data_IF_083075384831
#
_entry.id   IF_083075384831
#
_cell.length_a   1.000
_cell.length_b   1.000
_cell.length_c   1.000
_cell.angle_alpha   90.00
_cell.angle_beta   90.00
_cell.angle_gamma   90.00
#
_symmetry.space_group_name_H-M   'P 1'
#
loop_
_entity.id
_entity.type
_entity.pdbx_description
1 polymer ?
#
# COMPACT_ATOMS: atom_id res chain seq x y z
N UNK A 1 -21.67 11.55 -24.32
CA UNK A 1 -22.16 12.20 -23.75
C UNK A 1 -22.02 11.57 -22.15
N UNK A 2 -21.96 10.13 -22.43
CA UNK A 2 -22.07 8.67 -21.12
C UNK A 2 -20.39 9.28 -20.15
N UNK A 3 -19.71 9.37 -20.95
CA UNK A 3 -18.28 9.67 -20.59
C UNK A 3 -17.55 10.97 -19.98
N UNK A 4 -18.30 12.02 -20.34
CA UNK A 4 -18.22 13.36 -19.70
C UNK A 4 -18.87 13.58 -18.64
N UNK A 5 -20.33 12.83 -18.26
CA UNK A 5 -20.91 12.43 -17.68
C UNK A 5 -20.45 11.96 -16.37
N UNK A 6 -19.88 10.57 -16.97
CA UNK A 6 -19.02 9.56 -15.42
C UNK A 6 -17.60 10.29 -15.01
N UNK A 7 -16.86 11.31 -15.71
CA UNK A 7 -15.94 12.54 -15.56
C UNK A 7 -16.23 13.43 -14.19
N UNK A 8 -17.86 14.10 -14.60
CA UNK A 8 -18.04 15.22 -13.67
C UNK A 8 -18.25 14.38 -12.52
N UNK A 9 -19.32 13.19 -12.67
CA UNK A 9 -19.52 12.51 -11.32
C UNK A 9 -18.39 11.94 -10.64
N UNK A 10 -17.01 11.57 -11.54
CA UNK A 10 -15.71 11.52 -10.48
C UNK A 10 -15.45 13.14 -10.05
N UNK A 11 -15.62 14.11 -10.65
CA UNK A 11 -14.50 15.42 -10.24
C UNK A 11 -15.44 15.56 -8.67
N UNK A 12 -17.19 15.28 -8.73
CA UNK A 12 -17.57 16.09 -7.69
C UNK A 12 -17.11 15.16 -6.76
N UNK A 13 -17.53 13.73 -6.48
CA UNK A 13 -17.27 13.10 -5.66
C UNK A 13 -15.35 13.26 -5.06
N UNK A 14 -14.86 13.97 -5.96
CA UNK A 14 -12.96 13.67 -5.39
C UNK A 14 -12.57 15.52 -5.13
N UNK A 15 -13.37 16.08 -5.55
CA UNK A 15 -12.94 17.78 -5.30
C UNK A 15 -12.84 17.99 -3.84
N UNK A 16 -13.51 17.21 -2.67
CA UNK A 16 -13.32 17.37 -1.69
C UNK A 16 -12.28 17.23 -0.81
N UNK A 17 -11.36 16.42 -2.00
CA UNK A 17 -10.43 15.98 -1.16
C UNK A 17 -8.78 16.61 -2.32
N UNK A 18 -9.10 17.63 -2.71
CA UNK A 18 -8.21 18.36 -3.76
C UNK A 18 -7.90 17.67 -4.68
N UNK A 19 -8.45 16.52 -5.16
CA UNK A 19 -8.36 16.27 -6.64
C UNK A 19 -8.50 16.56 -7.63
N UNK A 20 -7.40 17.18 -8.96
CA UNK A 20 -7.33 17.82 -9.56
C UNK A 20 -8.49 17.01 -11.00
N UNK A 21 -9.14 18.31 -11.38
CA UNK A 21 -10.06 17.18 -12.83
C UNK A 21 -9.33 16.42 -13.57
N UNK A 22 -7.86 16.48 -14.02
CA UNK A 22 -7.11 15.78 -14.76
C UNK A 22 -6.88 14.55 -14.16
N UNK A 23 -7.16 14.51 -13.04
CA UNK A 23 -6.57 12.70 -12.71
C UNK A 23 -8.30 12.21 -12.74
N UNK A 24 -9.37 12.99 -12.58
CA UNK A 24 -10.75 12.11 -12.98
C UNK A 24 -10.99 11.44 -14.30
N UNK A 25 -10.04 12.14 -14.99
CA UNK A 25 -10.39 11.64 -16.93
C UNK A 25 -9.47 10.19 -16.55
N UNK A 26 -8.19 10.43 -16.14
CA UNK A 26 -7.24 9.30 -15.57
C UNK A 26 -8.11 7.77 -15.15
N UNK A 27 -8.56 8.44 -14.30
CA UNK A 27 -9.57 7.32 -13.37
C UNK A 27 -10.49 6.81 -14.23
N UNK A 28 -11.05 7.31 -14.67
CA UNK A 28 -12.51 6.94 -16.22
C UNK A 28 -11.79 6.50 -17.07
N UNK A 29 -10.55 6.48 -17.74
CA UNK A 29 -10.05 5.53 -18.52
C UNK A 29 -9.30 4.17 -17.73
N UNK A 30 -8.48 4.22 -16.81
CA UNK A 30 -8.06 3.31 -15.73
C UNK A 30 -9.43 2.20 -15.51
N UNK A 31 -10.17 2.31 -14.99
CA UNK A 31 -11.36 1.45 -14.08
C UNK A 31 -12.49 1.38 -15.15
N UNK A 32 -13.19 0.44 -15.25
CA UNK A 32 -14.19 0.01 -15.51
C UNK A 32 -15.30 1.00 -14.69
N UNK A 33 -15.35 0.61 -13.75
CA UNK A 33 -16.38 1.56 -12.60
C UNK A 33 -16.19 2.25 -11.64
N UNK A 34 -15.34 3.46 -11.62
CA UNK A 34 -14.27 4.69 -11.39
C UNK A 34 -15.00 4.79 -10.05
N UNK A 35 -16.38 5.28 -9.95
CA UNK A 35 -17.23 5.43 -9.05
C UNK A 35 -16.84 4.41 -7.97
N UNK A 36 -17.34 3.09 -8.26
CA UNK A 36 -17.40 1.87 -7.34
C UNK A 36 -15.71 1.56 -6.36
N UNK A 37 -15.29 2.12 -7.37
CA UNK A 37 -13.21 1.79 -7.22
C UNK A 37 -13.49 3.13 -5.90
N UNK A 38 -13.74 4.44 -5.92
CA UNK A 38 -13.75 5.73 -5.25
C UNK A 38 -14.23 5.32 -3.97
N UNK A 39 -15.53 4.36 -4.04
CA UNK A 39 -16.32 4.21 -2.69
C UNK A 39 -15.84 3.07 -1.91
N UNK A 40 -15.67 1.81 -2.85
CA UNK A 40 -15.39 0.48 -2.11
C UNK A 40 -13.87 0.20 -1.75
N UNK A 41 -12.94 0.42 -2.97
CA UNK A 41 -11.39 0.38 -3.18
C UNK A 41 -10.72 1.77 -3.52
N UNK A 42 -10.62 2.76 -2.23
CA UNK A 42 -9.71 3.93 -2.96
C UNK A 42 -8.78 3.66 -2.90
N UNK A 43 -8.11 3.09 -2.34
CA UNK A 43 -6.76 2.17 -2.51
C UNK A 43 -5.87 2.20 -3.45
N UNK A 44 -6.87 1.83 -4.20
CA UNK A 44 -6.48 1.38 -5.71
C UNK A 44 -6.16 2.77 -7.03
N UNK A 45 -6.57 3.46 -6.05
CA UNK A 45 -6.79 5.32 -6.73
C UNK A 45 -4.61 5.24 -5.93
N UNK A 46 -4.36 4.87 -5.51
CA UNK A 46 -3.06 4.76 -5.24
C UNK A 46 -1.91 4.59 -6.05
N UNK A 47 -0.75 5.37 -6.71
CA UNK A 47 0.35 5.20 -7.41
C UNK A 47 0.57 5.90 -8.73
N UNK A 48 1.59 5.80 -9.35
CA UNK A 48 2.24 6.22 -10.07
C UNK A 48 1.22 6.82 -11.58
N UNK A 49 0.53 5.32 -11.81
CA UNK A 49 -0.52 5.48 -13.19
C UNK A 49 -1.55 6.34 -12.62
N UNK A 50 -2.12 6.53 -11.89
CA UNK A 50 -3.29 7.63 -11.34
C UNK A 50 -2.17 8.31 -10.81
N UNK A 51 -1.41 8.71 -10.14
CA UNK A 51 -1.06 10.41 -9.93
C UNK A 51 -2.00 10.79 -8.53
N UNK A 52 -2.29 9.38 -7.60
CA UNK A 52 -3.13 10.22 -6.25
C UNK A 52 -1.77 9.46 -5.27
N UNK A 53 -1.70 10.25 -4.61
CA UNK A 53 -0.92 9.33 -3.07
C UNK A 53 -1.77 8.74 -2.41
N UNK A 54 -1.20 8.21 -1.44
CA UNK A 54 -1.72 7.24 -0.25
C UNK A 54 -2.86 8.11 0.74
N UNK A 55 -1.72 9.46 1.07
CA UNK A 55 -2.43 10.33 2.01
C UNK A 55 -3.67 10.93 1.18
N UNK A 56 -4.00 11.24 0.26
CA UNK A 56 -5.37 11.72 -0.57
C UNK A 56 -6.38 10.15 -0.38
N UNK A 57 -5.77 9.34 -1.25
CA UNK A 57 -6.35 7.93 -0.93
C UNK A 57 -7.17 7.78 0.30
N UNK A 58 -6.29 7.90 1.48
CA UNK A 58 -6.43 7.15 2.84
C UNK A 58 -7.88 7.98 3.16
N UNK A 59 -7.56 9.59 2.83
CA UNK A 59 -9.02 10.41 3.20
C UNK A 59 -9.96 10.00 2.59
N UNK A 60 -10.00 10.06 1.61
CA UNK A 60 -11.41 9.05 0.86
C UNK A 60 -12.15 8.09 1.27
N UNK A 61 -10.60 6.74 1.87
CA UNK A 61 -11.63 5.94 2.42
C UNK A 61 -11.58 5.77 3.72
N UNK A 62 -11.47 7.26 4.78
CA UNK A 62 -11.34 7.29 6.15
C UNK A 62 -13.08 8.01 6.04
N UNK A 63 -13.44 8.76 5.01
CA UNK A 63 -14.36 9.16 4.65
C UNK A 63 -15.68 8.66 3.97
N UNK A 64 -14.79 7.16 3.83
CA UNK A 64 -15.83 5.83 3.54
C UNK A 64 -16.02 4.71 4.79
N UNK A 65 -16.09 5.29 5.64
CA UNK A 65 -15.54 4.73 7.20
C UNK A 65 -14.85 3.96 7.20
N UNK A 66 -13.85 3.86 6.71
CA UNK A 66 -12.31 2.94 6.88
C UNK A 66 -11.52 3.33 8.13
N UNK A 67 -11.59 2.48 9.63
CA UNK A 67 -11.01 3.16 10.67
C UNK A 67 -9.63 2.93 10.42
N UNK A 68 -9.32 4.19 10.99
CA UNK A 68 -7.15 4.34 11.09
C UNK A 68 -7.02 3.36 11.65
N UNK A 69 -7.68 2.85 12.50
CA UNK A 69 -6.77 0.89 13.01
C UNK A 69 -7.08 -0.42 12.03
N UNK A 70 -7.94 0.10 11.15
CA UNK A 70 -8.13 -0.71 10.26
C UNK A 70 -6.88 -1.87 9.35
N UNK A 71 -7.53 -2.89 9.13
CA UNK A 71 -6.01 -3.83 8.61
C UNK A 71 -5.75 -3.63 7.41
N UNK A 72 -6.60 -2.87 6.78
CA UNK A 72 -7.02 -2.85 5.08
C UNK A 72 -6.26 -1.41 5.12
N UNK A 73 -6.51 -0.54 5.82
CA UNK A 73 -5.58 0.65 5.36
C UNK A 73 -4.04 0.37 5.83
N UNK A 74 -3.77 -0.35 6.92
CA UNK A 74 -2.50 -0.87 6.89
C UNK A 74 -1.46 -1.48 6.20
N UNK A 75 -2.24 -2.31 5.59
CA UNK A 75 -1.52 -3.27 4.40
C UNK A 75 -1.49 -2.46 2.77
N UNK A 76 -2.62 -1.72 3.04
CA UNK A 76 -2.18 -0.37 1.95
C UNK A 76 -1.43 0.05 1.85
N UNK A 77 -0.89 0.86 2.92
CA UNK A 77 -0.04 1.48 3.31
C UNK A 77 1.43 1.13 3.23
N UNK A 78 1.68 -0.23 4.06
CA UNK A 78 2.95 -1.23 3.28
C UNK A 78 2.71 -1.17 1.69
N UNK A 79 1.95 -1.76 1.42
CA UNK A 79 2.19 -1.48 -0.33
C UNK A 79 2.11 -0.99 -0.86
N UNK A 80 2.03 0.72 -0.65
CA UNK A 80 2.59 1.68 -1.43
C UNK A 80 3.80 2.10 -1.05
N UNK A 81 4.71 1.83 0.39
CA UNK A 81 5.61 1.97 0.44
C UNK A 81 6.43 1.22 -0.32
N UNK A 82 6.02 -0.14 -0.76
CA UNK A 82 6.97 -1.48 -1.25
C UNK A 82 7.10 -0.97 -2.66
N UNK A 83 5.56 -0.36 -3.24
CA UNK A 83 6.04 0.39 -4.68
C UNK A 83 6.91 1.13 -5.03
N UNK A 84 6.85 1.78 -4.03
CA UNK A 84 7.55 3.40 -4.07
C UNK A 84 9.16 3.10 -4.43
N UNK A 85 9.64 2.06 -3.53
CA UNK A 85 10.49 1.46 -3.36
C UNK A 85 11.06 1.02 -4.50
N UNK A 86 10.21 -0.19 -5.17
CA UNK A 86 10.17 -0.61 -6.50
C UNK A 86 10.34 0.81 -7.75
N UNK A 87 9.62 1.36 -7.58
CA UNK A 87 9.93 2.51 -8.42
C UNK A 87 10.98 3.34 -8.81
N UNK A 88 11.75 3.67 -7.42
CA UNK A 88 13.41 3.53 -7.50
C UNK A 88 14.04 3.07 -7.68
N UNK A 89 13.85 1.41 -8.72
CA UNK A 89 14.56 1.16 -8.53
C UNK A 89 14.96 -0.33 -7.43
N UNK A 90 14.86 0.15 -6.06
CA UNK A 90 15.14 -0.79 -4.98
C UNK A 90 13.69 -2.13 -4.85
N UNK A 91 13.91 -3.34 -5.03
CA UNK A 91 13.01 -4.28 -5.43
C UNK A 91 12.88 -4.82 -4.19
N UNK A 92 13.79 -4.58 -2.91
CA UNK A 92 13.93 -5.09 -1.60
C UNK A 92 14.19 -3.72 -0.45
N UNK A 93 13.53 -3.65 0.24
CA UNK A 93 13.81 -2.48 1.74
C UNK A 93 13.85 -3.39 2.85
N UNK A 94 15.19 -3.27 3.70
CA UNK A 94 15.03 -2.86 5.38
C UNK A 94 13.74 -2.84 5.81
N UNK A 95 13.53 -4.63 6.96
CA UNK A 95 12.21 -4.55 7.49
C UNK A 95 11.99 -3.80 8.16
N UNK A 96 12.83 -3.46 9.07
CA UNK A 96 13.11 -2.55 10.58
C UNK A 96 12.61 -0.84 9.77
N UNK A 97 13.29 -0.14 8.64
CA UNK A 97 12.71 1.12 7.90
C UNK A 97 11.56 0.74 7.40
N UNK A 98 11.02 0.14 6.92
CA UNK A 98 9.33 -0.49 6.51
C UNK A 98 8.96 -0.03 7.45
N UNK A 99 8.97 -0.74 8.81
CA UNK A 99 7.84 -0.34 9.99
C UNK A 99 7.87 0.74 10.33
N UNK A 100 9.38 1.86 10.38
CA UNK A 100 9.09 2.82 11.02
C UNK A 100 8.15 3.84 9.88
N UNK A 101 9.00 3.76 8.47
CA UNK A 101 7.87 4.52 7.61
C UNK A 101 6.68 4.17 7.66
N UNK A 102 6.03 3.22 7.31
CA UNK A 102 4.60 2.81 7.79
C UNK A 102 4.08 3.25 8.99
N UNK A 103 4.88 2.93 10.10
CA UNK A 103 4.27 4.00 11.37
C UNK A 103 4.26 5.98 10.95
N UNK A 104 5.37 6.36 10.31
CA UNK A 104 5.31 7.62 9.60
C UNK A 104 3.85 7.68 8.94
N UNK A 105 3.67 7.07 7.88
CA UNK A 105 2.96 7.47 6.80
C UNK A 105 1.56 7.01 7.67
N UNK A 106 1.25 6.12 8.27
CA UNK A 106 -0.14 5.86 8.98
C UNK A 106 -0.52 6.65 10.29
N UNK A 107 0.00 7.71 10.31
CA UNK A 107 0.06 8.36 11.65
C UNK A 107 -0.78 9.43 11.15
N UNK A 108 -2.22 9.72 11.95
CA UNK A 108 -3.38 10.78 11.69
C UNK A 108 -3.27 11.89 12.80
N UNK A 109 -3.92 12.73 12.11
CA UNK A 109 -4.10 13.86 12.94
C UNK A 109 -5.31 13.30 14.26
N UNK A 110 -5.17 13.68 15.78
CA UNK A 110 -5.82 13.36 16.92
C UNK A 110 -6.33 11.55 16.74
N UNK A 111 -5.41 10.94 16.42
CA UNK A 111 -5.35 9.37 16.58
C UNK A 111 -4.06 9.23 17.16
N UNK A 112 -4.12 7.87 17.65
CA UNK A 112 -2.63 7.59 18.41
C UNK A 112 -1.86 7.10 17.69
N UNK A 113 -0.47 7.22 17.57
CA UNK A 113 0.41 7.16 16.73
C UNK A 113 0.51 5.50 16.37
N UNK A 114 0.67 4.88 15.10
CA UNK A 114 0.59 3.43 14.98
C UNK A 114 1.62 2.40 15.89
N UNK A 115 1.16 1.81 16.19
CA UNK A 115 1.78 0.52 17.30
C UNK A 115 2.70 0.35 16.78
N UNK A 116 3.85 -0.22 16.82
CA UNK A 116 4.92 -1.11 16.26
C UNK A 116 3.95 -3.01 15.42
N UNK A 117 3.15 -3.40 16.94
CA UNK A 117 2.83 -4.39 17.15
C UNK A 117 1.68 -4.44 15.57
N UNK A 118 0.93 -3.64 15.79
CA UNK A 118 -0.19 -3.72 14.60
C UNK A 118 0.77 -3.67 12.71
N UNK A 119 1.21 -2.98 12.87
CA UNK A 119 2.35 -3.05 11.43
C UNK A 119 2.88 -4.55 11.25
N UNK A 120 3.74 -5.02 12.72
CA UNK A 120 4.14 -6.71 12.56
C UNK A 120 3.05 -7.51 12.23
N UNK A 121 1.88 -7.09 13.02
CA UNK A 121 0.56 -8.23 12.59
C UNK A 121 0.04 -8.03 10.74
N UNK A 122 -0.30 -7.30 10.85
CA UNK A 122 0.29 -7.05 9.10
C UNK A 122 0.58 -7.59 8.23
N UNK A 123 2.10 -7.47 8.37
CA UNK A 123 3.25 -7.86 8.14
C UNK A 123 2.37 -9.62 7.84
N UNK A 124 2.71 -9.90 9.38
CA UNK A 124 2.27 -11.54 9.39
C UNK A 124 1.26 -11.80 8.15
N UNK A 125 0.31 -11.31 8.48
CA UNK A 125 -1.21 -11.41 7.51
C UNK A 125 -0.77 -11.70 6.43
N UNK A 126 -0.16 -10.52 5.78
CA UNK A 126 -0.16 -9.80 4.05
C UNK A 126 0.72 -11.44 3.74
N UNK A 127 2.22 -11.78 4.67
CA UNK A 127 3.44 -12.71 4.62
C UNK A 127 1.91 -14.49 4.21
N UNK A 128 1.42 -14.52 5.09
CA UNK A 128 0.07 -15.46 5.19
C UNK A 128 -0.63 -15.68 3.93
N UNK A 129 -1.19 -14.29 3.25
CA UNK A 129 -1.44 -14.52 1.91
C UNK A 129 -0.83 -14.20 0.64
N UNK A 130 0.74 -14.32 0.72
CA UNK A 130 1.59 -14.31 -0.05
C UNK A 130 1.62 -13.00 -1.03
N UNK A 131 1.26 -11.92 -0.14
CA UNK A 131 1.31 -10.75 -0.22
C UNK A 131 2.90 -10.14 -0.48
N UNK A 132 3.86 -10.52 0.07
CA UNK A 132 4.58 -10.05 0.72
C UNK A 132 5.98 -11.50 0.75
N UNK A 133 7.43 -11.38 0.63
CA UNK A 133 8.18 -11.89 1.27
C UNK A 133 9.43 -11.47 2.38
N UNK A 134 9.94 -11.96 3.46
CA UNK A 134 10.99 -11.31 3.99
C UNK A 134 11.95 -12.57 4.26
N UNK A 135 12.87 -11.97 3.88
CA UNK A 135 14.05 -12.99 3.64
C UNK A 135 15.54 -12.36 4.85
N UNK A 136 16.11 -13.47 5.30
CA UNK A 136 17.29 -13.52 6.04
C UNK A 136 18.50 -12.78 5.74
N UNK A 137 19.61 -12.62 6.08
CA UNK A 137 20.88 -12.21 5.34
C UNK A 137 21.39 -13.81 4.46
N UNK A 138 21.09 -14.64 4.70
CA UNK A 138 21.37 -15.85 3.42
C UNK A 138 20.31 -16.19 2.19
N UNK A 139 19.79 -14.81 2.17
CA UNK A 139 18.60 -14.71 1.47
C UNK A 139 17.55 -16.07 1.20
N UNK A 140 17.04 -16.49 2.51
CA UNK A 140 16.29 -17.34 2.63
C UNK A 140 14.71 -17.00 3.09
N UNK A 141 14.05 -17.59 2.74
CA UNK A 141 12.71 -17.09 3.44
C UNK A 141 12.60 -17.25 4.91
N UNK A 142 12.04 -15.81 5.69
CA UNK A 142 11.67 -16.00 6.81
C UNK A 142 10.29 -15.74 7.67
N UNK A 143 9.96 -16.77 8.16
CA UNK A 143 8.39 -16.63 8.38
C UNK A 143 8.16 -16.05 9.61
N UNK A 144 7.52 -14.57 9.75
CA UNK A 144 7.42 -13.47 10.49
C UNK A 144 5.83 -14.28 11.45
N UNK A 145 6.04 -14.25 12.46
CA UNK A 145 5.09 -14.38 13.94
C UNK A 145 4.70 -13.20 14.86
N UNK A 146 3.91 -13.01 15.07
CA UNK A 146 3.36 -12.72 16.23
C UNK A 146 4.05 -12.14 17.32
N UNK A 147 5.15 -12.71 17.61
CA UNK A 147 6.20 -12.54 19.31
C UNK A 147 7.45 -11.93 18.63
N UNK A 148 7.54 -11.32 17.86
CA UNK A 148 8.74 -10.23 17.01
C UNK A 148 8.40 -9.40 17.24
N UNK A 149 7.83 -9.01 18.53
CA UNK A 149 7.46 -7.16 18.96
C UNK A 149 8.50 -6.23 18.96
N UNK A 150 9.73 -7.81 20.35
CA UNK A 150 10.69 -6.78 20.89
C UNK A 150 12.35 -7.50 19.98
N UNK A 151 11.44 -8.40 18.63
CA UNK A 151 13.01 -8.86 18.16
C UNK A 151 13.64 -7.61 17.08
N UNK A 152 15.17 -7.92 17.15
CA UNK A 152 15.64 -7.15 16.05
C UNK A 152 15.92 -7.76 14.96
N UNK A 153 14.90 -6.70 13.61
CA UNK A 153 14.18 -7.30 12.64
C UNK A 153 15.66 -6.04 11.65
N UNK A 154 16.49 -5.63 12.02
CA UNK A 154 17.31 -4.80 11.61
C UNK A 154 17.65 -5.74 10.15
N UNK A 155 18.20 -6.91 10.50
CA UNK A 155 18.83 -7.53 9.51
C UNK A 155 17.90 -8.59 8.34
N UNK A 156 16.42 -8.36 8.50
CA UNK A 156 15.66 -8.90 7.40
C UNK A 156 15.26 -8.03 6.31
N UNK A 157 15.21 -8.41 5.26
CA UNK A 157 14.69 -8.14 4.08
C UNK A 157 13.14 -8.00 3.91
N UNK A 158 12.39 -7.13 3.19
CA UNK A 158 11.19 -7.21 2.40
C UNK A 158 11.04 -6.91 1.42
N UNK A 159 10.15 -7.36 0.42
CA UNK A 159 9.73 -7.77 -1.05
C UNK A 159 8.59 -7.88 -1.24
N UNK A 160 7.90 -7.05 -2.62
CA UNK A 160 6.66 -8.26 -2.81
C UNK A 160 6.67 -9.25 -3.46
N UNK A 161 5.79 -10.04 -3.02
CA UNK A 161 5.61 -11.59 -3.27
C UNK A 161 5.98 -11.78 -5.13
N UNK A 162 5.17 -11.08 -5.50
CA UNK A 162 5.39 -11.14 -7.42
C UNK A 162 7.44 -10.88 -7.49
N UNK A 163 7.94 -9.58 -7.20
CA UNK A 163 8.85 -9.24 -7.43
C UNK A 163 10.43 -10.49 -7.38
N UNK A 164 9.93 -11.09 -5.87
CA UNK A 164 10.45 -11.99 -5.12
C UNK A 164 10.35 -13.52 -6.38
N UNK A 165 9.08 -13.79 -6.66
CA UNK A 165 8.96 -15.22 -7.48
C UNK A 165 9.98 -14.30 -9.15
N UNK A 166 9.41 -12.91 -9.94
CA UNK A 166 10.45 -13.14 -10.42
C UNK A 166 11.79 -13.18 -10.72
N UNK A 167 12.74 -12.44 -9.53
CA UNK A 167 14.31 -12.76 -9.39
C UNK A 167 14.62 -14.70 -9.04
N UNK A 168 13.48 -15.12 -8.58
CA UNK A 168 13.90 -16.03 -8.10
C UNK A 168 13.63 -17.29 -9.28
N UNK A 169 13.02 -17.08 -10.36
CA UNK A 169 12.85 -17.33 -11.50
C UNK A 169 14.50 -17.14 -12.89
N UNK A 170 14.67 -16.06 -12.56
CA UNK A 170 15.82 -15.35 -13.10
C UNK A 170 16.86 -16.31 -12.43
N UNK A 171 17.00 -16.27 -11.17
CA UNK A 171 18.42 -16.93 -10.75
C UNK A 171 18.61 -18.41 -11.00
N UNK A 172 17.44 -19.04 -11.27
CA UNK A 172 17.53 -20.35 -11.73
C UNK A 172 17.95 -20.67 -13.10
N UNK A 173 17.26 -19.67 -13.76
CA UNK A 173 17.49 -19.43 -15.36
C UNK A 173 18.77 -19.05 -15.86
N UNK A 174 20.11 -18.88 -14.82
CA UNK A 174 21.23 -18.99 -14.99
C UNK A 174 21.89 -20.06 -14.53
#
# INVERSE_FOLDING_TARGET
YKEASAVRDIITALSPFGVRPSLAVKINEHFDDPLKVVRETPYALCGSRIGIGFRTADQIAQSNGVSPASMLRYASGIRYLLRAEEEQGHTYTDLESLIESARELLSVEDYPYPERSHVLQTLVQMQKQLMVVVENPKLEPYALDSNLETADLSKLTIMNYRSWVQESELARSI
#
